data_IF_636529372760
#
_entry.id   IF_636529372760
#
_cell.length_a   1.000
_cell.length_b   1.000
_cell.length_c   1.000
_cell.angle_alpha   90.00
_cell.angle_beta   90.00
_cell.angle_gamma   90.00
#
_symmetry.space_group_name_H-M   'P 1'
#
loop_
_entity.id
_entity.type
_entity.pdbx_description
1 polymer ?
#
# COMPACT_ATOMS: atom_id res chain seq x y z
N UNK A 1 76.52 95.41 -12.42
CA UNK A 1 76.44 94.05 -11.94
C UNK A 1 75.89 93.70 -11.28
N UNK A 2 75.56 94.17 -10.14
CA UNK A 2 74.59 93.88 -8.93
C UNK A 2 73.37 94.08 -9.35
N UNK A 3 72.54 94.54 -9.89
CA UNK A 3 71.40 94.44 -10.38
C UNK A 3 71.00 93.31 -11.60
N UNK A 4 72.08 93.06 -12.36
CA UNK A 4 71.73 91.85 -13.34
C UNK A 4 71.66 90.57 -12.03
N UNK A 5 72.32 91.16 -10.70
CA UNK A 5 72.72 89.30 -9.84
C UNK A 5 71.54 89.26 -9.13
N UNK A 6 71.22 90.11 -9.02
CA UNK A 6 69.58 90.09 -7.95
C UNK A 6 68.24 89.58 -8.98
N UNK A 7 68.88 90.29 -10.29
CA UNK A 7 67.33 89.71 -11.42
C UNK A 7 67.30 88.64 -11.45
N UNK A 8 68.80 87.68 -11.40
CA UNK A 8 69.32 85.84 -11.70
C UNK A 8 68.73 85.65 -10.44
N UNK A 9 68.67 86.16 -9.13
CA UNK A 9 68.71 84.95 -7.70
C UNK A 9 66.88 85.53 -7.65
N UNK A 10 66.50 86.27 -8.22
CA UNK A 10 65.04 86.24 -8.31
C UNK A 10 64.39 85.56 -9.40
N UNK A 11 64.49 85.49 -10.28
CA UNK A 11 64.37 84.89 -11.25
C UNK A 11 64.31 83.33 -11.01
N UNK A 12 65.95 83.13 -10.41
CA UNK A 12 65.92 81.90 -10.37
C UNK A 12 65.14 80.85 -8.88
N UNK A 13 65.00 81.95 -7.76
CA UNK A 13 63.91 81.34 -6.62
C UNK A 13 62.93 81.18 -6.75
N UNK A 14 61.88 81.89 -7.88
CA UNK A 14 60.75 82.04 -8.47
C UNK A 14 60.38 80.51 -9.48
N UNK A 15 61.37 80.45 -9.74
CA UNK A 15 60.96 79.18 -10.63
C UNK A 15 61.34 78.03 -9.99
N UNK A 16 62.10 78.24 -9.24
CA UNK A 16 62.43 76.59 -8.30
C UNK A 16 61.57 77.16 -7.28
N UNK A 17 60.61 77.93 -6.55
CA UNK A 17 59.47 77.64 -5.83
C UNK A 17 58.49 77.28 -6.60
N UNK A 18 58.20 77.64 -8.08
CA UNK A 18 57.30 77.12 -8.81
C UNK A 18 57.05 75.65 -9.02
N UNK A 19 58.50 75.84 -9.73
CA UNK A 19 58.47 73.97 -10.25
C UNK A 19 57.95 73.34 -8.63
N UNK A 20 58.87 73.60 -7.70
CA UNK A 20 58.34 72.61 -6.33
C UNK A 20 56.87 72.36 -6.02
N UNK A 21 56.59 73.86 -5.86
CA UNK A 21 55.06 73.59 -5.67
C UNK A 21 54.05 73.38 -6.41
N UNK A 22 54.54 73.43 -7.60
CA UNK A 22 53.44 72.36 -8.78
C UNK A 22 53.79 71.01 -8.79
N UNK A 23 55.09 70.66 -8.94
CA UNK A 23 55.09 69.21 -8.62
C UNK A 23 54.60 68.27 -7.15
N UNK A 24 55.07 68.96 -6.18
CA UNK A 24 54.48 68.93 -5.15
C UNK A 24 52.72 68.70 -4.65
N UNK A 25 52.45 69.71 -5.47
CA UNK A 25 50.62 69.81 -5.52
C UNK A 25 49.99 68.60 -6.41
N UNK A 26 50.70 68.94 -7.88
CA UNK A 26 50.35 67.72 -8.78
C UNK A 26 50.58 66.10 -8.49
N UNK A 27 51.88 66.20 -7.84
CA UNK A 27 52.00 64.12 -7.51
C UNK A 27 50.89 64.16 -6.17
N UNK A 28 50.89 65.33 -5.42
CA UNK A 28 49.96 64.62 -3.72
C UNK A 28 48.33 64.63 -4.41
N UNK A 29 48.00 65.75 -5.26
CA UNK A 29 46.48 65.39 -5.52
C UNK A 29 46.40 64.02 -6.75
N UNK A 30 47.48 63.63 -7.15
CA UNK A 30 46.95 62.56 -8.01
C UNK A 30 47.72 61.74 -7.36
N UNK A 31 48.53 61.26 -6.49
CA UNK A 31 48.49 60.07 -5.71
C UNK A 31 47.24 60.03 -4.46
N UNK A 32 47.11 60.90 -4.31
CA UNK A 32 46.01 61.00 -3.56
C UNK A 32 44.27 60.80 -4.00
N UNK A 33 44.24 61.27 -4.95
CA UNK A 33 42.67 61.15 -5.82
C UNK A 33 43.06 58.98 -6.47
N UNK A 34 44.44 59.22 -7.07
CA UNK A 34 43.93 58.01 -7.22
C UNK A 34 44.23 56.76 -6.63
N UNK A 35 44.29 57.10 -5.36
CA UNK A 35 44.87 55.91 -4.15
C UNK A 35 42.74 55.99 -3.87
N UNK A 36 42.49 56.90 -3.24
CA UNK A 36 41.18 56.92 -2.81
C UNK A 36 40.16 56.32 -3.97
N UNK A 37 40.22 57.32 -4.81
CA UNK A 37 39.44 56.54 -6.02
C UNK A 37 39.84 55.43 -6.17
N UNK A 38 40.48 54.29 -6.80
CA UNK A 38 40.57 53.30 -7.06
C UNK A 38 40.77 52.17 -5.94
N UNK A 39 41.38 52.86 -4.89
CA UNK A 39 41.32 51.50 -3.57
C UNK A 39 39.94 51.57 -3.21
N UNK A 40 38.98 53.09 -3.08
CA UNK A 40 37.57 52.76 -2.48
C UNK A 40 37.14 52.50 -2.93
N UNK A 41 36.62 52.85 -4.48
CA UNK A 41 35.48 52.23 -5.69
C UNK A 41 35.85 50.72 -5.95
N UNK A 42 37.50 50.26 -6.01
CA UNK A 42 37.59 49.03 -6.53
C UNK A 42 37.32 48.35 -5.20
N UNK A 43 37.87 48.69 -4.28
CA UNK A 43 37.74 47.51 -2.91
C UNK A 43 36.49 47.34 -2.55
N UNK A 44 35.46 48.21 -2.69
CA UNK A 44 33.79 48.89 -2.42
C UNK A 44 32.86 48.25 -2.91
N UNK A 45 33.24 47.95 -4.61
CA UNK A 45 32.26 47.26 -5.86
C UNK A 45 32.93 46.41 -5.57
N UNK A 46 34.16 45.64 -5.79
CA UNK A 46 34.45 43.90 -5.72
C UNK A 46 33.85 43.19 -4.10
N UNK A 47 34.52 44.24 -3.43
CA UNK A 47 33.62 42.93 -2.33
C UNK A 47 32.22 43.20 -1.78
N UNK A 48 31.43 44.19 -2.05
CA UNK A 48 30.43 44.35 -2.51
C UNK A 48 29.14 43.40 -3.13
N UNK A 49 30.48 43.97 -4.52
CA UNK A 49 29.14 43.00 -5.56
C UNK A 49 29.80 41.39 -5.19
N UNK A 50 31.17 41.01 -5.02
CA UNK A 50 31.22 39.63 -4.79
C UNK A 50 30.66 39.30 -3.54
N UNK A 51 30.49 40.16 -2.40
CA UNK A 51 30.01 39.37 -1.15
C UNK A 51 28.72 39.23 -1.73
N UNK A 52 27.65 39.99 -2.17
CA UNK A 52 26.45 40.41 -2.36
C UNK A 52 25.64 39.17 -3.28
N UNK A 53 26.62 39.14 -4.39
CA UNK A 53 26.77 37.98 -5.52
C UNK A 53 26.59 36.52 -5.04
N UNK A 54 28.09 36.21 -4.48
CA UNK A 54 28.16 35.04 -3.87
C UNK A 54 27.60 34.74 -2.45
N UNK A 55 27.31 35.31 -1.96
CA UNK A 55 26.15 35.02 -0.80
C UNK A 55 24.85 35.02 -1.24
N UNK A 56 24.33 36.07 -1.92
CA UNK A 56 22.86 35.62 -2.70
C UNK A 56 22.26 34.36 -3.23
N UNK A 57 23.58 34.62 -4.23
CA UNK A 57 23.07 33.12 -5.62
C UNK A 57 24.18 31.78 -4.82
N UNK A 58 24.90 31.61 -3.78
CA UNK A 58 24.76 30.42 -2.87
C UNK A 58 24.08 30.47 -2.22
N UNK A 59 23.53 31.05 -0.72
CA UNK A 59 22.34 30.95 0.01
C UNK A 59 20.85 30.48 -0.78
N UNK A 60 20.69 31.49 -1.94
CA UNK A 60 19.47 31.21 -2.44
C UNK A 60 19.46 30.11 -3.49
N UNK A 61 20.57 29.59 -3.96
CA UNK A 61 20.10 28.82 -4.97
C UNK A 61 20.53 27.13 -4.30
N UNK A 62 21.71 27.38 -3.24
CA UNK A 62 21.82 25.94 -2.58
C UNK A 62 20.39 25.96 -1.36
N UNK A 63 19.63 26.92 -0.59
CA UNK A 63 18.60 26.30 0.28
C UNK A 63 17.57 26.24 -0.86
N UNK A 64 17.24 27.03 -1.88
CA UNK A 64 15.67 27.04 -2.39
C UNK A 64 16.11 25.33 -3.28
N UNK A 65 17.48 25.30 -4.00
CA UNK A 65 17.14 24.19 -4.77
C UNK A 65 17.68 22.73 -3.58
N UNK A 66 17.78 22.52 -2.19
CA UNK A 66 17.59 21.66 -1.01
C UNK A 66 16.56 21.94 -0.96
N UNK A 67 15.82 22.77 -0.18
CA UNK A 67 14.83 22.73 0.50
C UNK A 67 13.62 22.07 -0.74
N UNK A 68 13.73 22.88 -2.01
CA UNK A 68 12.69 22.16 -2.60
C UNK A 68 13.02 20.68 -3.70
N UNK A 69 13.94 20.63 -3.65
CA UNK A 69 14.03 18.77 -3.87
C UNK A 69 14.33 17.61 -2.97
N UNK A 70 14.21 18.13 -1.66
CA UNK A 70 14.53 17.44 -0.48
C UNK A 70 12.82 17.65 -0.31
N UNK A 71 12.11 18.34 -0.47
CA UNK A 71 10.74 18.14 0.15
C UNK A 71 9.45 17.52 -0.70
N UNK A 72 9.86 18.11 -2.39
CA UNK A 72 9.50 17.74 -3.24
C UNK A 72 9.79 16.36 -3.00
N UNK A 73 11.15 15.54 -3.06
CA UNK A 73 11.38 14.14 -3.14
C UNK A 73 10.67 13.81 -2.39
N UNK A 74 11.39 14.22 -1.09
CA UNK A 74 10.67 13.33 0.31
C UNK A 74 9.16 13.29 0.38
N UNK A 75 8.34 14.23 0.14
CA UNK A 75 6.70 14.35 0.35
C UNK A 75 6.48 13.52 -0.69
N UNK A 76 6.65 13.82 -1.95
CA UNK A 76 6.48 13.02 -3.26
C UNK A 76 6.81 11.19 -2.89
N UNK A 77 8.10 10.88 -2.71
CA UNK A 77 8.11 9.56 -2.75
C UNK A 77 7.58 8.72 -1.50
N UNK A 78 7.99 9.33 -0.30
CA UNK A 78 6.81 9.17 0.78
C UNK A 78 5.31 9.09 1.12
N UNK A 79 4.71 9.84 0.40
CA UNK A 79 3.31 10.01 0.41
C UNK A 79 2.95 8.71 -1.19
N UNK A 80 3.48 8.72 -1.88
CA UNK A 80 3.37 8.09 -2.98
C UNK A 80 3.36 6.31 -2.65
N UNK A 81 4.87 6.40 -2.20
CA UNK A 81 5.44 5.25 -2.07
C UNK A 81 4.24 4.58 -0.34
N UNK A 82 4.55 5.20 0.27
CA UNK A 82 3.09 4.82 1.41
C UNK A 82 2.26 4.59 1.24
N UNK A 83 1.13 5.81 0.32
CA UNK A 83 -0.14 5.39 0.30
C UNK A 83 -0.05 4.57 -1.18
N UNK A 84 0.60 4.71 -1.78
CA UNK A 84 0.42 3.11 -2.64
C UNK A 84 0.65 1.85 -2.35
N UNK A 85 1.46 1.80 -1.31
CA UNK A 85 2.05 0.22 -0.85
C UNK A 85 1.02 0.13 -0.15
N UNK A 86 0.99 1.20 0.90
CA UNK A 86 -0.83 1.04 2.03
C UNK A 86 -2.06 0.81 1.43
N UNK A 87 -2.36 0.98 0.42
CA UNK A 87 -3.65 0.99 0.06
C UNK A 87 -3.80 0.17 -0.47
N UNK A 88 -2.75 -0.39 -1.71
CA UNK A 88 -2.55 -1.37 -2.50
C UNK A 88 -2.35 -2.80 -2.01
N UNK A 89 -1.07 -2.91 -0.61
CA UNK A 89 -1.50 -4.00 0.45
C UNK A 89 -2.21 -4.58 0.84
N UNK A 90 -3.02 -3.21 1.38
CA UNK A 90 -3.76 -3.66 2.47
C UNK A 90 -5.02 -3.86 1.66
N UNK A 91 -5.70 -3.80 0.32
CA UNK A 91 -6.61 -3.56 -0.19
C UNK A 91 -6.77 -4.65 -0.98
N UNK A 92 -5.38 -5.57 -1.39
CA UNK A 92 -5.35 -6.68 -2.16
C UNK A 92 -5.30 -8.32 -0.82
N UNK A 93 -4.05 -8.02 0.46
CA UNK A 93 -4.74 -8.47 1.19
C UNK A 93 -6.19 -8.89 2.00
N UNK A 94 -6.66 -7.39 1.95
CA UNK A 94 -7.93 -7.92 2.83
C UNK A 94 -8.80 -8.20 1.87
N UNK A 95 -9.16 -7.27 0.72
CA UNK A 95 -10.16 -7.66 -0.44
C UNK A 95 -9.79 -9.98 -0.32
N UNK A 96 -8.59 -10.16 -1.08
CA UNK A 96 -8.30 -11.42 -1.30
C UNK A 96 -8.40 -12.32 -0.01
N UNK A 97 -8.27 -11.98 0.91
CA UNK A 97 -8.28 -12.92 2.41
C UNK A 97 -9.32 -12.80 2.48
N UNK A 98 -10.37 -11.35 2.39
CA UNK A 98 -11.75 -11.90 2.83
C UNK A 98 -12.54 -12.51 2.11
N UNK A 99 -12.39 -12.56 0.77
CA UNK A 99 -12.95 -13.17 -0.43
C UNK A 99 -13.00 -14.29 -0.07
N UNK A 100 -11.58 -14.67 -0.49
CA UNK A 100 -10.81 -16.41 -0.41
C UNK A 100 -11.57 -17.32 0.54
N UNK A 101 -11.02 -16.44 1.77
CA UNK A 101 -11.82 -17.22 3.27
C UNK A 101 -13.29 -17.21 3.11
N UNK A 102 -14.47 -16.29 2.99
CA UNK A 102 -15.56 -15.99 3.00
C UNK A 102 -16.20 -17.12 2.21
N UNK A 103 -15.48 -16.91 1.22
CA UNK A 103 -16.13 -17.63 -0.67
C UNK A 103 -15.91 -19.25 0.43
N UNK A 104 -14.35 -19.46 0.16
CA UNK A 104 -14.18 -21.00 0.23
C UNK A 104 -15.30 -21.37 1.71
N UNK A 105 -14.57 -20.87 2.76
CA UNK A 105 -15.49 -21.18 4.06
C UNK A 105 -17.10 -21.50 3.82
N UNK A 106 -17.72 -20.48 2.94
CA UNK A 106 -18.91 -20.25 3.04
C UNK A 106 -19.46 -21.23 2.05
N UNK A 107 -18.71 -21.73 0.84
CA UNK A 107 -18.98 -22.38 -0.07
C UNK A 107 -18.94 -24.14 0.48
N UNK A 108 -17.61 -24.07 0.83
CA UNK A 108 -17.36 -25.42 1.81
C UNK A 108 -18.35 -25.86 2.51
N UNK A 109 -18.19 -25.18 3.75
CA UNK A 109 -19.49 -25.32 5.03
C UNK A 109 -20.95 -25.59 4.41
N UNK A 110 -21.23 -24.29 3.48
CA UNK A 110 -22.52 -24.92 3.11
C UNK A 110 -22.65 -26.37 1.97
N UNK A 111 -21.89 -26.35 1.15
CA UNK A 111 -22.09 -27.14 0.13
C UNK A 111 -21.54 -28.65 0.72
N UNK A 112 -20.83 -28.71 2.01
CA UNK A 112 -20.54 -29.91 2.60
C UNK A 112 -21.94 -30.33 3.57
N UNK A 113 -21.91 -29.11 4.53
CA UNK A 113 -22.86 -29.35 5.38
C UNK A 113 -24.34 -29.50 4.68
N UNK A 114 -24.64 -28.94 3.54
CA UNK A 114 -25.78 -29.73 3.26
C UNK A 114 -26.05 -30.35 2.29
N UNK A 115 -25.30 -31.04 1.67
CA UNK A 115 -25.24 -32.08 0.91
C UNK A 115 -25.06 -32.85 1.63
N UNK A 116 -24.12 -33.33 3.00
CA UNK A 116 -23.82 -34.25 3.69
C UNK A 116 -25.44 -34.59 4.41
N UNK A 117 -26.25 -33.48 5.20
CA UNK A 117 -26.99 -33.48 5.85
C UNK A 117 -28.18 -33.73 5.02
N UNK A 118 -28.31 -33.31 3.64
CA UNK A 118 -29.53 -33.60 3.04
C UNK A 118 -29.20 -35.20 2.49
N UNK A 119 -27.99 -35.33 1.71
CA UNK A 119 -28.03 -36.96 1.04
C UNK A 119 -27.95 -37.70 2.53
N UNK A 120 -27.28 -37.89 3.46
CA UNK A 120 -26.85 -38.80 4.32
C UNK A 120 -28.36 -38.91 5.40
N UNK A 121 -29.01 -37.80 5.79
CA UNK A 121 -29.75 -37.82 6.53
C UNK A 121 -31.39 -38.48 5.45
N UNK A 122 -31.98 -37.68 4.59
CA UNK A 122 -33.03 -37.91 3.92
C UNK A 122 -32.83 -39.17 3.13
N UNK A 123 -31.86 -39.61 2.79
CA UNK A 123 -31.50 -40.97 1.95
C UNK A 123 -31.71 -41.62 2.68
N UNK A 124 -31.00 -42.00 4.06
CA UNK A 124 -31.10 -42.78 5.12
C UNK A 124 -32.54 -43.22 5.83
N UNK A 125 -33.10 -41.87 5.88
CA UNK A 125 -34.50 -41.52 6.28
C UNK A 125 -35.09 -42.39 5.57
N UNK A 126 -35.33 -41.95 4.17
CA UNK A 126 -36.50 -42.07 3.43
C UNK A 126 -36.43 -43.66 3.02
N UNK A 127 -35.18 -44.12 2.77
CA UNK A 127 -34.87 -45.58 2.26
C UNK A 127 -35.48 -46.57 3.92
N UNK A 128 -35.05 -46.40 4.57
CA UNK A 128 -35.71 -46.90 6.14
C UNK A 128 -36.82 -46.61 6.21
N UNK A 129 -37.29 -45.83 6.20
CA UNK A 129 -38.97 -45.58 6.38
C UNK A 129 -39.60 -46.63 4.83
N UNK A 130 -39.15 -46.30 4.01
CA UNK A 130 -39.66 -47.48 2.72
C UNK A 130 -39.48 -48.57 3.34
N UNK A 131 -37.95 -49.00 3.20
CA UNK A 131 -37.90 -50.28 3.92
C UNK A 131 -38.55 -51.01 4.70
N UNK A 132 -38.68 -50.31 6.08
CA UNK A 132 -39.92 -50.86 6.80
C UNK A 132 -41.45 -51.34 6.83
N UNK A 133 -41.50 -49.45 6.32
CA UNK A 133 -43.17 -49.57 5.36
C UNK A 133 -43.57 -51.04 4.64
N UNK A 134 -42.28 -51.17 3.81
CA UNK A 134 -42.80 -52.22 2.79
C UNK A 134 -42.70 -54.05 3.26
N UNK A 135 -41.82 -54.17 4.05
CA UNK A 135 -41.90 -55.18 4.92
C UNK A 135 -43.20 -55.49 5.83
N UNK A 136 -43.20 -54.52 6.23
CA UNK A 136 -44.55 -54.26 7.22
C UNK A 136 -45.74 -55.07 6.33
N UNK A 137 -45.91 -53.76 5.55
CA UNK A 137 -46.87 -54.35 4.77
C UNK A 137 -47.10 -55.43 3.83
N UNK A 138 -45.83 -56.21 3.23
CA UNK A 138 -45.50 -57.18 3.08
C UNK A 138 -46.06 -58.22 3.94
N UNK A 139 -45.43 -58.65 4.92
CA UNK A 139 -45.70 -59.61 6.47
C UNK A 139 -47.21 -59.62 6.43
N UNK A 140 -47.75 -58.08 6.57
CA UNK A 140 -49.24 -58.15 6.94
C UNK A 140 -50.28 -58.31 5.90
N UNK A 141 -50.11 -57.64 4.66
CA UNK A 141 -51.02 -58.52 3.47
C UNK A 141 -50.50 -59.70 2.82
N UNK A 142 -49.56 -60.05 3.16
CA UNK A 142 -49.10 -61.43 2.16
C UNK A 142 -49.25 -62.48 3.08
N UNK A 143 -48.08 -62.19 4.17
CA UNK A 143 -47.79 -63.14 5.31
C UNK A 143 -48.30 -64.11 5.68
N UNK A 144 -49.00 -62.98 6.72
CA UNK A 144 -49.85 -63.47 7.85
C UNK A 144 -51.14 -63.86 7.03
N UNK A 145 -52.24 -63.33 5.87
CA UNK A 145 -53.08 -63.82 5.49
C UNK A 145 -52.83 -65.31 5.01
N UNK A 146 -51.72 -65.50 4.39
CA UNK A 146 -51.34 -66.78 3.62
C UNK A 146 -51.41 -67.79 4.70
N UNK A 147 -50.22 -67.40 5.68
CA UNK A 147 -50.31 -68.73 7.23
C UNK A 147 -51.28 -69.00 7.75
N UNK A 148 -52.42 -67.87 7.88
CA UNK A 148 -53.97 -68.21 8.53
C UNK A 148 -54.08 -69.01 7.50
N UNK A 149 -54.69 -68.73 5.92
CA UNK A 149 -55.23 -69.92 5.35
C UNK A 149 -54.54 -71.04 5.41
N UNK A 150 -53.28 -70.91 5.11
CA UNK A 150 -52.77 -72.43 5.56
C UNK A 150 -53.27 -73.44 6.75
N UNK A 151 -52.91 -73.05 7.95
CA UNK A 151 -53.48 -73.08 9.10
C UNK A 151 -54.73 -73.51 9.39
N UNK A 152 -55.63 -73.04 8.69
CA UNK A 152 -57.30 -72.92 8.48
C UNK A 152 -57.43 -74.40 7.36
N UNK A 153 -56.10 -74.57 6.41
CA UNK A 153 -56.67 -75.27 5.39
C UNK A 153 -56.02 -76.76 6.32
N UNK A 154 -55.09 -76.62 7.25
CA UNK A 154 -54.39 -78.12 7.64
C UNK A 154 -55.33 -78.66 8.98
N UNK A 155 -56.34 -77.45 9.63
CA UNK A 155 -57.34 -77.93 10.65
C UNK A 155 -58.52 -78.74 9.55
N UNK A 156 -58.89 -77.76 9.05
CA UNK A 156 -59.83 -78.90 7.78
C UNK A 156 -59.18 -80.13 7.59
N UNK A 157 -58.52 -80.23 6.68
CA UNK A 157 -57.79 -81.75 6.65
C UNK A 157 -57.92 -82.90 8.00
N UNK A 158 -57.15 -82.27 8.99
CA UNK A 158 -56.97 -82.89 10.11
C UNK A 158 -58.59 -83.04 10.70
N UNK A 159 -59.42 -82.27 10.55
CA UNK A 159 -60.81 -82.58 10.77
C UNK A 159 -61.79 -83.35 9.90
N UNK A 160 -61.23 -83.46 8.58
CA UNK A 160 -61.57 -84.94 7.46
C UNK A 160 -61.37 -85.98 8.11
N UNK A 161 -59.66 -85.65 8.41
CA UNK A 161 -59.39 -87.34 8.58
C UNK A 161 -59.31 -88.14 9.73
N UNK A 162 -59.88 -87.24 10.71
CA UNK A 162 -60.47 -87.63 12.21
C UNK A 162 -61.74 -88.37 12.06
N UNK A 163 -62.79 -88.55 10.91
CA UNK A 163 -63.95 -89.07 10.25
C UNK A 163 -63.43 -90.26 9.48
N UNK A 164 -62.34 -91.18 9.50
CA UNK A 164 -61.88 -92.29 9.06
C UNK A 164 -61.53 -93.18 9.69
N UNK A 165 -62.23 -93.60 10.50
CA UNK A 165 -63.19 -94.78 11.28
C UNK A 165 -62.02 -95.78 11.46
N UNK A 166 -62.69 -96.78 12.46
CA UNK A 166 -61.97 -98.04 13.23
C UNK A 166 -63.30 -98.34 13.14
N UNK A 167 -64.74 -98.46 13.58
CA UNK A 167 -66.28 -99.20 14.07
C UNK A 167 -67.06 -99.51 12.98
N UNK A 168 -66.49 -99.78 11.94
CA UNK A 168 -66.97 -100.79 10.69
C UNK A 168 -66.61 -102.08 10.16
N UNK A 169 -66.24 -102.30 11.31
CA UNK A 169 -65.29 -104.05 10.94
C UNK A 169 -66.72 -104.75 11.42
N UNK A 170 -67.74 -104.52 11.75
CA UNK A 170 -68.59 -106.13 12.36
C UNK A 170 -70.16 -105.85 12.01
N UNK A 171 -70.32 -105.90 10.48
CA UNK A 171 -71.59 -106.65 10.07
C UNK A 171 -72.21 -106.64 8.78
#
# INVERSE_FOLDING_TARGET
MYLYLYMYLYLYMYLYLYLYLYMYLYLYMYLYLYMYLYLYMYMYLYLYLYMYLYLYMYLYLYLYMYLYLYMYLYLYLYLYLYMYLYLYLYMYLYLYMYLYLYLYMYLYLYMYLYLYLYLYLYMYLYLYLYMYLYLYMYLYLYMYPNLYLHIRRKTQVAEQGLDLDPEKIKA
#
